data_IF_657956437953
#
_entry.id   IF_657956437953
#
_cell.length_a   1.000
_cell.length_b   1.000
_cell.length_c   1.000
_cell.angle_alpha   90.00
_cell.angle_beta   90.00
_cell.angle_gamma   90.00
#
_symmetry.space_group_name_H-M   'P 1'
#
loop_
_entity.id
_entity.type
_entity.pdbx_description
1 polymer ?
#
# COMPACT_ATOMS: atom_id res chain seq x y z
N UNK A 1 15.41 21.08 -4.45
CA UNK A 1 14.86 20.60 -2.99
C UNK A 1 14.65 19.43 -2.63
N UNK A 2 15.50 18.58 -2.05
CA UNK A 2 15.17 16.89 -2.28
C UNK A 2 14.21 16.66 -0.78
N UNK A 3 13.18 16.17 -1.32
CA UNK A 3 11.75 16.24 -0.39
C UNK A 3 12.16 14.96 0.45
N UNK A 4 11.04 15.14 1.42
CA UNK A 4 11.42 14.07 2.40
C UNK A 4 11.07 12.85 2.16
N UNK A 5 10.02 12.47 0.40
CA UNK A 5 10.09 11.40 0.77
C UNK A 5 10.59 11.62 -1.06
N UNK A 6 11.21 10.24 -1.33
CA UNK A 6 11.73 9.85 -2.80
C UNK A 6 10.19 9.38 -4.18
N UNK A 7 9.25 10.40 -4.07
CA UNK A 7 8.22 10.40 -4.71
C UNK A 7 7.77 11.26 -6.02
N UNK A 8 7.34 10.72 -6.77
CA UNK A 8 6.93 11.67 -8.14
C UNK A 8 7.36 12.83 -8.54
N UNK A 9 7.66 13.73 -8.63
CA UNK A 9 8.87 14.83 -8.79
C UNK A 9 9.99 14.48 -8.30
N UNK A 10 10.10 14.26 -7.23
CA UNK A 10 11.78 14.24 -6.91
C UNK A 10 12.40 13.39 -7.72
N UNK A 11 12.10 12.23 -8.16
CA UNK A 11 12.57 10.97 -8.65
C UNK A 11 12.95 11.93 -10.27
N UNK A 12 12.37 13.16 -11.03
CA UNK A 12 12.86 13.29 -12.42
C UNK A 12 13.91 13.17 -12.74
N UNK A 13 14.51 13.79 -11.39
CA UNK A 13 16.16 13.72 -12.08
C UNK A 13 16.58 11.79 -11.85
N UNK A 14 15.96 11.49 -11.28
CA UNK A 14 17.37 9.86 -11.68
C UNK A 14 16.62 9.36 -13.13
N UNK A 15 15.26 9.59 -13.31
CA UNK A 15 14.21 9.13 -14.62
C UNK A 15 15.29 9.71 -15.48
N UNK A 16 15.08 10.97 -15.60
CA UNK A 16 16.29 11.50 -16.94
C UNK A 16 17.44 11.12 -17.15
N UNK A 17 18.16 10.73 -16.13
CA UNK A 17 19.25 10.49 -15.79
C UNK A 17 19.54 9.14 -16.27
N UNK A 18 18.71 8.18 -16.30
CA UNK A 18 18.74 7.04 -16.42
C UNK A 18 18.19 6.75 -17.86
N UNK A 19 16.92 7.45 -18.38
CA UNK A 19 17.18 7.94 -19.79
C UNK A 19 18.56 7.95 -20.85
N UNK A 20 19.22 9.04 -20.35
CA UNK A 20 20.16 9.31 -20.93
C UNK A 20 21.36 8.43 -21.31
N UNK A 21 21.56 7.85 -19.61
CA UNK A 21 22.82 6.52 -19.65
C UNK A 21 22.08 5.61 -20.53
N UNK A 22 20.76 5.01 -20.75
CA UNK A 22 20.29 4.09 -21.09
C UNK A 22 21.11 4.23 -22.68
N UNK A 23 20.13 5.49 -23.24
CA UNK A 23 20.49 5.46 -24.56
C UNK A 23 21.67 5.82 -25.18
N UNK A 24 22.86 5.66 -24.33
CA UNK A 24 24.51 5.52 -24.53
C UNK A 24 24.68 3.95 -24.48
N UNK A 25 24.26 3.53 -23.41
CA UNK A 25 24.55 2.38 -22.99
C UNK A 25 23.24 1.32 -22.54
N UNK A 26 22.83 0.44 -22.99
CA UNK A 26 21.30 -0.42 -22.76
C UNK A 26 21.38 -1.32 -21.29
N UNK A 27 22.90 -1.58 -20.68
CA UNK A 27 23.05 -2.18 -19.81
C UNK A 27 22.56 -1.03 -18.66
N UNK A 28 21.89 0.30 -18.48
CA UNK A 28 21.69 0.92 -17.35
C UNK A 28 20.24 0.77 -17.52
N UNK A 29 19.77 -0.33 -17.06
CA UNK A 29 18.04 -0.28 -16.99
C UNK A 29 17.53 0.41 -15.44
N UNK A 30 18.25 0.59 -14.07
CA UNK A 30 17.28 0.63 -13.29
C UNK A 30 18.07 1.95 -12.31
N UNK A 31 17.40 2.75 -11.83
CA UNK A 31 17.54 3.89 -11.22
C UNK A 31 17.06 3.56 -9.48
N UNK A 32 17.60 4.46 -8.74
CA UNK A 32 17.09 4.23 -7.33
C UNK A 32 17.89 5.75 -6.44
N UNK A 33 16.45 5.90 -5.89
CA UNK A 33 16.52 7.12 -5.38
C UNK A 33 16.33 7.05 -3.79
N UNK A 34 17.30 6.65 -2.91
CA UNK A 34 16.93 7.14 -1.20
C UNK A 34 16.85 8.72 -0.81
N UNK A 35 16.02 8.35 0.65
CA UNK A 35 15.99 9.89 0.92
C UNK A 35 16.99 9.94 2.36
N UNK A 36 17.28 11.64 2.94
CA UNK A 36 18.22 12.09 3.44
C UNK A 36 18.63 11.22 4.54
N UNK A 37 17.40 11.13 5.28
CA UNK A 37 18.19 9.64 6.69
C UNK A 37 18.41 8.69 5.96
N UNK A 38 17.86 7.89 4.40
CA UNK A 38 18.43 6.64 4.22
C UNK A 38 17.21 5.77 4.97
N UNK A 39 15.81 6.28 5.17
CA UNK A 39 14.65 5.41 5.84
C UNK A 39 14.16 4.58 4.61
N UNK A 40 13.74 5.51 3.90
CA UNK A 40 13.10 5.27 2.53
C UNK A 40 14.02 5.41 0.98
N UNK A 41 13.62 4.66 -0.05
CA UNK A 41 14.07 4.85 -1.60
C UNK A 41 12.94 4.07 -2.37
N UNK A 42 13.35 4.62 -3.85
CA UNK A 42 11.95 4.20 -4.97
C UNK A 42 12.92 4.56 -6.22
N UNK A 43 12.41 3.88 -6.72
CA UNK A 43 12.92 2.26 -8.07
C UNK A 43 12.14 3.52 -9.49
N UNK A 44 13.41 3.59 -9.91
CA UNK A 44 12.60 4.02 -11.72
C UNK A 44 13.47 3.08 -12.44
N UNK A 45 13.05 2.61 -13.38
CA UNK A 45 13.26 1.51 -14.45
C UNK A 45 13.03 1.71 -15.74
N UNK A 46 13.73 1.57 -16.51
CA UNK A 46 13.56 0.97 -18.32
C UNK A 46 12.59 0.27 -18.53
N UNK A 47 11.54 1.02 -19.20
CA UNK A 47 10.12 0.09 -19.75
C UNK A 47 10.92 -0.69 -21.42
N UNK A 48 11.42 -1.86 -21.41
CA UNK A 48 11.98 -2.16 -22.61
C UNK A 48 11.27 -2.52 -24.11
N UNK A 49 9.47 -2.29 -24.07
CA UNK A 49 8.83 -2.34 -25.18
C UNK A 49 8.99 -0.96 -25.43
N UNK A 50 8.19 0.23 -23.90
CA UNK A 50 8.44 1.68 -24.70
C UNK A 50 10.20 2.41 -24.83
N UNK A 51 11.03 1.66 -24.28
CA UNK A 51 12.50 2.06 -23.98
C UNK A 51 12.63 3.39 -23.40
N UNK A 52 11.45 3.25 -22.30
CA UNK A 52 11.55 4.75 -21.76
C UNK A 52 11.89 4.38 -20.28
N UNK A 53 11.94 5.77 -19.80
CA UNK A 53 12.28 5.39 -18.37
C UNK A 53 11.21 5.98 -17.15
N UNK A 54 10.58 5.15 -16.33
CA UNK A 54 9.40 5.31 -15.89
C UNK A 54 9.40 5.16 -13.91
N UNK A 55 8.80 6.01 -13.44
CA UNK A 55 9.16 5.99 -11.83
C UNK A 55 7.81 5.05 -11.40
N UNK A 56 8.25 3.75 -10.54
CA UNK A 56 7.72 3.16 -10.17
C UNK A 56 6.67 3.74 -8.58
N UNK A 57 5.85 3.90 -8.51
CA UNK A 57 5.10 4.17 -7.35
C UNK A 57 5.54 3.44 -6.28
N UNK A 58 5.58 4.46 -4.80
CA UNK A 58 6.33 3.53 -3.68
C UNK A 58 5.87 2.50 -3.27
N UNK A 59 4.20 2.49 -3.28
CA UNK A 59 3.71 1.10 -3.43
C UNK A 59 3.80 -0.21 -4.13
N UNK A 60 4.03 0.13 -5.47
CA UNK A 60 4.33 -0.86 -6.32
C UNK A 60 5.71 -1.14 -5.70
N UNK A 61 6.81 -0.46 -5.52
CA UNK A 61 8.19 -1.02 -4.85
C UNK A 61 7.95 -2.15 -3.79
N UNK A 62 6.94 -1.59 -2.21
CA UNK A 62 6.95 -2.27 -1.35
C UNK A 62 6.22 -3.80 -1.78
N UNK A 63 5.10 -3.79 -2.70
CA UNK A 63 4.59 -4.61 -3.22
C UNK A 63 5.98 -5.64 -3.80
N UNK A 64 6.41 -5.28 -4.99
CA UNK A 64 8.23 -5.99 -5.47
C UNK A 64 8.55 -6.97 -4.04
N UNK A 65 9.04 -5.70 -2.86
CA UNK A 65 9.58 -6.34 -2.06
C UNK A 65 9.11 -7.57 -0.97
N UNK A 66 7.62 -7.16 -1.05
CA UNK A 66 6.59 -7.95 -0.48
C UNK A 66 6.54 -9.42 -0.94
N UNK A 67 6.08 -9.46 -2.66
CA UNK A 67 6.68 -10.62 -3.61
C UNK A 67 8.02 -11.69 -3.38
N UNK A 68 8.97 -10.59 -3.11
CA UNK A 68 10.51 -11.06 -3.32
C UNK A 68 10.40 -11.98 -2.01
N UNK A 69 9.80 -11.52 -0.48
CA UNK A 69 10.08 -12.24 0.85
C UNK A 69 9.44 -13.46 0.82
N UNK A 70 8.57 -13.17 0.78
CA UNK A 70 7.09 -14.47 0.67
C UNK A 70 7.41 -15.23 0.24
N UNK A 71 8.02 -15.20 -1.32
CA UNK A 71 8.11 -16.35 -2.25
C UNK A 71 9.13 -17.15 -1.85
N UNK A 72 10.58 -16.12 -1.18
CA UNK A 72 11.94 -17.05 -0.94
C UNK A 72 11.38 -17.31 0.37
N UNK A 73 10.60 -17.16 1.58
CA UNK A 73 10.43 -17.81 2.56
C UNK A 73 9.37 -19.01 2.28
N UNK A 74 8.35 -19.02 1.37
CA UNK A 74 7.49 -20.24 1.50
C UNK A 74 8.61 -20.80 0.32
N UNK A 75 9.47 -21.12 -0.43
CA UNK A 75 10.18 -21.74 -1.21
C UNK A 75 11.02 -22.72 0.30
N UNK A 76 11.82 -21.63 0.93
CA UNK A 76 12.74 -22.62 2.23
C UNK A 76 12.01 -22.99 2.93
N UNK A 77 10.17 -23.56 3.36
CA UNK A 77 9.38 -23.11 4.38
C UNK A 77 7.96 -23.67 3.93
N UNK A 78 7.95 -24.13 3.18
CA UNK A 78 6.60 -24.62 2.44
C UNK A 78 4.95 -24.92 3.25
N UNK A 79 5.34 -24.92 4.30
CA UNK A 79 3.96 -24.88 4.96
C UNK A 79 4.00 -24.33 6.13
N UNK A 80 4.91 -23.47 6.72
CA UNK A 80 5.25 -22.67 7.67
C UNK A 80 3.64 -21.41 7.58
N UNK A 81 3.43 -21.21 8.48
CA UNK A 81 2.40 -20.55 8.39
C UNK A 81 3.41 -19.06 8.38
N UNK A 82 3.07 -17.98 7.26
CA UNK A 82 3.61 -17.24 6.79
C UNK A 82 3.07 -16.05 7.14
N UNK A 83 3.39 -14.53 7.63
CA UNK A 83 2.89 -13.76 7.19
C UNK A 83 3.80 -12.12 7.00
N UNK A 84 2.92 -11.03 6.88
CA UNK A 84 3.32 -9.68 6.35
C UNK A 84 2.47 -9.00 7.27
N UNK A 85 3.26 -7.38 7.97
CA UNK A 85 3.21 -6.63 8.95
C UNK A 85 2.79 -5.50 8.21
N UNK A 86 1.63 -4.72 7.88
CA UNK A 86 1.53 -3.08 7.18
C UNK A 86 1.15 -1.91 7.89
N UNK A 87 1.32 -0.93 7.26
CA UNK A 87 0.87 -0.04 8.45
C UNK A 87 -0.95 -0.34 7.36
N UNK A 88 -2.20 0.44 8.09
CA UNK A 88 -3.43 0.90 7.66
C UNK A 88 -3.26 1.16 6.14
N UNK A 89 -2.91 2.37 5.78
CA UNK A 89 -2.59 2.53 4.29
C UNK A 89 -2.21 2.01 3.37
N UNK A 90 -1.45 1.13 3.54
CA UNK A 90 -1.22 0.33 2.71
C UNK A 90 -1.78 -0.39 1.72
N UNK A 91 -1.95 -0.92 0.69
CA UNK A 91 -2.50 -0.81 -0.70
C UNK A 91 -3.43 -2.32 -0.30
N UNK A 92 -4.71 -2.42 -0.78
CA UNK A 92 -5.27 -4.42 -0.52
C UNK A 92 -4.30 -5.03 -1.65
N UNK A 93 -3.49 -4.28 -2.51
CA UNK A 93 -2.50 -5.31 -3.53
C UNK A 93 -1.41 -6.43 -2.40
N UNK A 94 -1.58 -6.06 -1.41
CA UNK A 94 -0.45 -6.57 -0.24
C UNK A 94 -1.25 -8.04 0.00
N UNK A 95 -2.96 -7.76 -0.28
CA UNK A 95 -3.48 -8.78 0.46
C UNK A 95 -3.57 -9.79 -0.68
N UNK A 96 -3.81 -9.63 -2.05
CA UNK A 96 -3.81 -10.43 -3.20
C UNK A 96 -2.59 -11.18 -3.29
N UNK A 97 -1.46 -10.22 -2.70
CA UNK A 97 0.01 -11.12 -3.07
C UNK A 97 0.03 -12.14 -1.74
N UNK A 98 -0.56 -11.76 -0.75
CA UNK A 98 0.30 -12.68 0.46
C UNK A 98 -0.98 -13.84 0.34
N UNK A 99 -2.40 -13.64 -0.38
CA UNK A 99 -2.75 -14.78 -0.58
C UNK A 99 -2.68 -15.60 -1.61
N UNK A 100 -1.76 -15.17 -2.71
CA UNK A 100 -0.88 -16.42 -3.76
C UNK A 100 -0.18 -16.91 -3.03
N UNK A 101 0.45 -16.72 -1.90
CA UNK A 101 1.90 -17.59 -0.97
C UNK A 101 0.93 -18.15 0.22
N UNK A 102 -0.24 -18.07 0.37
CA UNK A 102 -1.16 -18.38 1.90
C UNK A 102 -0.55 -18.15 3.08
N UNK A 103 -0.63 -16.98 2.64
CA UNK A 103 0.33 -16.07 3.93
C UNK A 103 -0.66 -15.15 4.84
N UNK A 104 -0.39 -14.61 6.14
CA UNK A 104 -1.34 -13.61 6.38
C UNK A 104 -1.47 -12.25 6.29
N UNK A 105 -2.28 -11.22 6.42
CA UNK A 105 -1.85 -10.01 6.49
C UNK A 105 -2.56 -9.04 7.58
N UNK A 106 -1.37 -8.85 8.69
CA UNK A 106 -1.62 -8.09 9.61
C UNK A 106 -1.40 -6.53 9.83
N UNK A 107 -2.31 -6.03 10.04
CA UNK A 107 -2.18 -4.58 9.93
C UNK A 107 -2.56 -3.32 11.56
N UNK A 108 -1.55 -2.62 11.09
CA UNK A 108 -1.61 -1.62 12.41
C UNK A 108 -1.85 -0.21 12.42
N UNK A 109 -1.69 0.88 12.84
CA UNK A 109 -1.64 2.66 12.64
C UNK A 109 -0.34 2.33 12.17
N UNK A 110 -0.56 3.38 11.53
CA UNK A 110 0.37 3.91 10.86
C UNK A 110 1.39 4.51 11.97
N UNK A 111 2.91 4.12 11.96
CA UNK A 111 3.88 4.22 12.50
C UNK A 111 5.56 3.17 12.76
N UNK A 112 6.34 3.08 12.82
CA UNK A 112 7.53 1.97 12.31
C UNK A 112 7.12 1.22 13.54
N UNK A 113 7.14 1.86 14.77
CA UNK A 113 7.08 1.22 15.86
C UNK A 113 6.30 -0.08 15.99
N UNK A 114 4.72 0.26 15.69
CA UNK A 114 3.53 -0.44 15.70
C UNK A 114 3.60 -1.77 14.68
N UNK A 115 4.24 -1.50 13.46
CA UNK A 115 4.40 -2.51 12.58
C UNK A 115 5.67 -3.67 12.91
N UNK A 116 6.78 -3.03 13.48
CA UNK A 116 7.91 -3.83 14.09
C UNK A 116 7.36 -4.42 15.77
N UNK A 117 6.42 -4.02 16.39
CA UNK A 117 6.08 -4.69 17.45
C UNK A 117 5.06 -5.68 17.26
N UNK A 118 4.26 -5.49 16.12
CA UNK A 118 3.35 -6.37 15.87
C UNK A 118 3.55 -7.54 15.21
N UNK A 119 4.73 -7.26 14.45
CA UNK A 119 5.64 -8.56 13.48
C UNK A 119 6.34 -9.42 14.63
N UNK A 120 7.33 -8.62 15.91
CA UNK A 120 7.86 -9.52 16.66
C UNK A 120 6.46 -10.45 17.31
N UNK A 121 5.34 -10.36 18.04
CA UNK A 121 4.48 -10.86 18.73
C UNK A 121 3.80 -11.50 17.81
N UNK A 122 3.64 -11.55 16.41
CA UNK A 122 3.10 -12.71 15.07
C UNK A 122 4.52 -13.43 15.24
N UNK A 123 5.67 -13.44 15.22
CA UNK A 123 6.22 -14.24 15.35
C UNK A 123 6.72 -15.09 16.40
N UNK A 124 6.30 -14.43 17.64
CA UNK A 124 6.08 -15.44 19.08
C UNK A 124 5.32 -16.45 18.35
N UNK A 125 4.07 -15.81 18.43
CA UNK A 125 2.75 -16.62 17.92
C UNK A 125 3.08 -18.10 17.31
N UNK A 126 3.91 -17.87 16.25
CA UNK A 126 4.50 -18.71 15.35
C UNK A 126 4.44 -18.49 14.05
N UNK A 127 4.19 -17.19 13.59
CA UNK A 127 4.43 -17.11 11.87
C UNK A 127 6.01 -16.61 11.54
N UNK A 128 6.64 -17.12 10.53
CA UNK A 128 7.36 -16.95 9.74
C UNK A 128 7.01 -15.40 8.78
N UNK A 129 7.47 -14.34 9.54
CA UNK A 129 7.03 -12.63 9.05
C UNK A 129 8.66 -11.98 8.71
N UNK A 130 8.84 -12.36 6.92
CA UNK A 130 9.99 -11.74 6.07
C UNK A 130 9.74 -10.37 5.96
N UNK A 131 9.09 -9.68 5.99
CA UNK A 131 8.94 -8.21 5.54
C UNK A 131 7.69 -7.44 6.60
N UNK A 132 7.50 -6.35 6.88
CA UNK A 132 7.04 -5.70 7.12
C UNK A 132 7.00 -4.46 6.45
N UNK A 133 6.35 -3.36 6.53
CA UNK A 133 6.31 -2.12 6.68
C UNK A 133 5.65 -1.44 6.86
N UNK A 134 5.59 0.28 6.02
CA UNK A 134 4.34 0.80 5.62
C UNK A 134 5.01 1.54 3.84
N UNK A 135 4.00 0.45 3.09
CA UNK A 135 3.66 0.92 1.70
C UNK A 135 3.52 1.73 1.35
N UNK A 136 2.20 2.46 1.90
CA UNK A 136 1.58 4.04 1.65
C UNK A 136 2.93 4.90 1.60
N UNK A 137 4.15 4.70 2.22
CA UNK A 137 5.40 5.74 1.94
C UNK A 137 6.84 5.16 1.15
N UNK A 138 6.47 3.80 0.99
CA UNK A 138 7.60 3.08 0.54
C UNK A 138 8.74 2.73 1.33
N UNK A 139 8.12 2.51 3.03
CA UNK A 139 8.97 2.21 3.65
C UNK A 139 8.83 0.62 4.08
N UNK A 140 10.21 -0.09 3.90
CA UNK A 140 10.41 -1.50 3.86
C UNK A 140 11.02 -2.10 5.06
N UNK A 141 10.82 -2.64 5.82
CA UNK A 141 11.94 -3.39 7.21
C UNK A 141 12.09 -5.28 6.80
N UNK A 142 13.16 -5.54 6.21
CA UNK A 142 13.05 -6.75 6.33
C UNK A 142 13.33 -7.60 6.99
N UNK A 143 13.21 -8.70 7.64
CA UNK A 143 13.63 -9.37 9.05
C UNK A 143 15.33 -9.80 8.57
N UNK A 144 16.16 -9.63 9.47
CA UNK A 144 16.03 -9.07 10.82
C UNK A 144 16.33 -7.74 11.26
N UNK A 145 16.05 -6.83 10.46
CA UNK A 145 16.23 -5.58 10.68
C UNK A 145 14.83 -5.06 11.51
N UNK A 146 14.86 -3.76 11.93
CA UNK A 146 14.18 -3.30 13.13
C UNK A 146 13.77 -1.74 12.65
N UNK A 147 14.49 -1.52 11.46
CA UNK A 147 14.16 0.40 11.20
C UNK A 147 14.14 -0.31 9.58
N UNK A 148 13.71 0.89 8.97
CA UNK A 148 13.04 1.12 7.30
C UNK A 148 14.75 1.23 6.77
N UNK A 149 15.02 0.79 5.74
CA UNK A 149 16.43 0.46 4.88
C UNK A 149 15.87 0.78 3.76
N UNK A 150 16.49 1.03 2.76
CA UNK A 150 16.46 1.61 1.37
C UNK A 150 17.10 0.41 0.74
N UNK A 151 18.34 -0.11 1.46
CA UNK A 151 19.43 -1.02 0.74
C UNK A 151 19.07 -2.89 0.87
N UNK A 152 18.16 -2.71 1.84
CA UNK A 152 16.89 -4.24 2.15
C UNK A 152 15.90 -4.23 1.01
N UNK A 153 15.52 -2.88 0.29
CA UNK A 153 14.73 -3.31 -0.44
C UNK A 153 15.36 -3.44 -2.26
N UNK A 154 16.17 -2.61 -2.26
CA UNK A 154 17.25 -3.11 -3.50
C UNK A 154 17.97 -5.00 -3.79
N UNK A 155 18.49 -5.14 -2.26
CA UNK A 155 18.51 -6.64 -2.31
C UNK A 155 17.61 -7.17 -2.37
N UNK A 156 16.16 -7.08 -2.18
CA UNK A 156 15.47 -8.18 -2.15
C UNK A 156 15.11 -7.97 -3.43
N UNK A 157 14.44 -6.68 -4.27
CA UNK A 157 14.91 -6.56 -5.91
C UNK A 157 15.88 -7.72 -6.53
N UNK A 158 17.04 -7.30 -6.39
CA UNK A 158 18.13 -8.40 -6.78
C UNK A 158 17.61 -9.70 -6.60
N UNK A 159 17.53 -10.17 -5.60
CA UNK A 159 17.00 -11.23 -5.15
C UNK A 159 15.94 -11.99 -6.05
N UNK A 160 14.71 -11.15 -6.33
CA UNK A 160 13.59 -11.25 -7.10
C UNK A 160 14.13 -11.50 -8.61
N UNK A 161 15.40 -10.37 -8.89
CA UNK A 161 15.67 -10.45 -10.15
C UNK A 161 16.22 -11.88 -10.62
N UNK A 162 17.38 -12.18 -9.89
CA UNK A 162 18.20 -12.83 -10.04
C UNK A 162 18.09 -14.63 -9.64
N UNK A 163 17.30 -14.74 -8.88
CA UNK A 163 16.74 -16.13 -8.67
C UNK A 163 15.14 -16.41 -9.43
N UNK A 164 15.46 -16.90 -9.99
CA UNK A 164 14.15 -17.53 -11.17
C UNK A 164 13.47 -18.15 -10.44
N UNK A 165 13.53 -18.82 -9.27
CA UNK A 165 12.54 -19.79 -8.65
C UNK A 165 11.70 -19.11 -7.87
N UNK A 166 12.35 -17.86 -6.91
CA UNK A 166 11.30 -16.67 -6.30
C UNK A 166 10.58 -16.02 -7.58
N UNK A 167 10.53 -15.60 -8.13
CA UNK A 167 9.74 -15.39 -9.88
C UNK A 167 9.05 -16.45 -10.30
N UNK A 168 9.40 -17.44 -10.73
CA UNK A 168 8.42 -18.62 -11.18
C UNK A 168 7.23 -19.12 -10.28
N UNK A 169 7.87 -18.90 -8.87
CA UNK A 169 7.02 -19.33 -7.72
C UNK A 169 5.46 -18.15 -7.65
N UNK A 170 6.09 -16.90 -8.07
CA UNK A 170 4.59 -16.27 -8.34
C UNK A 170 4.05 -16.40 -9.41
N UNK A 171 4.85 -16.01 -10.46
CA UNK A 171 3.80 -16.56 -11.80
C UNK A 171 2.56 -17.74 -11.63
N UNK A 172 3.64 -19.01 -11.02
CA UNK A 172 2.62 -20.03 -10.89
C UNK A 172 1.85 -19.80 -9.69
N UNK A 173 1.79 -19.00 -8.72
CA UNK A 173 0.94 -18.77 -7.53
C UNK A 173 0.15 -18.37 -7.65
N UNK A 174 0.07 -17.33 -8.57
CA UNK A 174 -0.87 -16.33 -9.16
C UNK A 174 -1.48 -16.79 -10.77
N UNK A 175 -1.60 -18.46 -10.71
CA UNK A 175 -2.08 -18.79 -11.98
C UNK A 175 -2.12 -18.07 -13.45
N UNK A 176 -0.45 -17.85 -13.40
CA UNK A 176 -0.48 -17.10 -14.93
C UNK A 176 1.09 -17.86 -15.12
N UNK A 177 1.07 -18.25 -16.58
CA UNK A 177 2.09 -18.97 -17.52
C UNK A 177 3.69 -18.13 -17.16
N UNK A 178 4.32 -18.83 -16.99
CA UNK A 178 6.25 -18.87 -16.44
C UNK A 178 6.66 -18.33 -17.71
N UNK A 179 7.11 -16.97 -18.16
CA UNK A 179 7.26 -16.18 -19.46
C UNK A 179 9.19 -16.69 -19.60
N UNK A 180 8.82 -16.88 -20.55
CA UNK A 180 10.48 -17.29 -21.04
C UNK A 180 11.50 -16.90 -20.45
N UNK A 181 11.50 -15.23 -20.71
CA UNK A 181 12.66 -14.57 -20.14
C UNK A 181 11.78 -13.90 -19.38
N UNK A 182 12.37 -13.73 -17.63
CA UNK A 182 11.61 -13.48 -16.79
C UNK A 182 12.66 -11.73 -16.60
N UNK A 183 11.70 -10.94 -16.93
CA UNK A 183 12.30 -9.16 -16.98
C UNK A 183 11.76 -8.50 -15.38
N UNK A 184 12.31 -7.29 -14.79
CA UNK A 184 11.60 -6.69 -14.16
C UNK A 184 10.29 -6.52 -14.39
N UNK A 185 10.04 -6.01 -15.68
CA UNK A 185 9.03 -5.36 -16.08
C UNK A 185 8.15 -6.96 -16.53
N UNK A 186 8.64 -7.89 -17.02
CA UNK A 186 6.83 -8.85 -16.91
C UNK A 186 6.61 -9.01 -15.42
N UNK A 187 7.40 -8.74 -14.17
CA UNK A 187 6.86 -8.92 -12.52
C UNK A 187 6.12 -7.55 -12.45
N UNK A 188 6.69 -6.45 -12.72
CA UNK A 188 5.76 -5.42 -12.57
C UNK A 188 4.67 -5.20 -13.02
N UNK A 189 4.35 -6.16 -14.60
CA UNK A 189 3.40 -6.16 -14.98
C UNK A 189 2.11 -7.25 -14.32
N UNK A 190 2.97 -8.33 -14.09
CA UNK A 190 2.22 -9.46 -13.06
C UNK A 190 1.56 -8.93 -11.69
N UNK A 191 2.00 -7.73 -11.29
CA UNK A 191 1.25 -7.50 -9.99
C UNK A 191 -0.01 -7.01 -10.10
N UNK A 192 -0.93 -7.50 -8.91
CA UNK A 192 -2.35 -6.93 -8.68
C UNK A 192 -2.21 -5.27 -9.52
N UNK A 193 -3.09 -5.10 -10.25
CA UNK A 193 -3.35 -3.48 -10.43
C UNK A 193 -4.20 -3.18 -9.76
N UNK A 194 -4.23 -1.88 -8.79
CA UNK A 194 -4.73 -1.12 -7.97
C UNK A 194 -4.61 0.51 -8.46
N UNK A 195 -5.60 1.42 -8.58
CA UNK A 195 -5.01 2.88 -8.33
C UNK A 195 -5.52 3.24 -7.03
N UNK A 196 -4.36 3.90 -6.85
CA UNK A 196 -3.96 4.60 -5.40
C UNK A 196 -3.73 5.85 -5.04
N UNK A 197 -4.37 6.38 -4.28
CA UNK A 197 -4.09 8.11 -3.89
C UNK A 197 -2.82 8.34 -3.19
N UNK A 198 -1.68 8.81 -3.52
CA UNK A 198 -0.24 9.28 -3.12
C UNK A 198 -0.30 9.63 -1.80
N UNK A 199 0.48 9.05 -0.86
CA UNK A 199 0.22 9.48 0.49
C UNK A 199 0.81 10.87 0.48
N UNK A 200 1.32 11.89 -0.34
CA UNK A 200 1.73 13.40 -0.17
C UNK A 200 1.12 13.87 -1.33
N UNK A 201 0.56 13.20 -1.91
CA UNK A 201 -0.39 14.01 -3.14
C UNK A 201 -1.33 15.24 -2.29
N UNK A 202 -1.56 16.23 -2.92
CA UNK A 202 -2.54 17.32 -2.54
C UNK A 202 -4.17 16.69 -2.61
N UNK A 203 -4.66 15.89 -3.40
CA UNK A 203 -5.52 15.13 -3.14
C UNK A 203 -6.12 14.19 -2.37
N UNK A 204 -4.33 13.68 -1.82
CA UNK A 204 -4.47 12.83 0.03
C UNK A 204 -4.42 13.74 0.93
N UNK A 205 -4.45 14.85 1.10
CA UNK A 205 -4.77 16.30 1.83
C UNK A 205 -5.47 17.13 2.03
N UNK A 206 -6.53 17.25 3.06
CA UNK A 206 -7.40 18.18 3.68
C UNK A 206 -7.21 18.71 4.84
N UNK A 207 -7.47 19.42 5.44
CA UNK A 207 -7.46 20.45 6.54
C UNK A 207 -9.48 20.35 7.33
N UNK A 208 -9.13 20.42 8.66
CA UNK A 208 -10.16 19.55 9.06
C UNK A 208 -10.36 20.88 10.30
N UNK A 209 -11.23 21.12 11.19
CA UNK A 209 -11.75 22.09 12.42
C UNK A 209 -11.97 21.54 13.74
N UNK A 210 -12.89 20.38 13.29
CA UNK A 210 -13.66 19.79 14.12
C UNK A 210 -12.44 18.86 14.85
N UNK A 211 -12.88 18.17 16.13
CA UNK A 211 -12.12 16.99 17.11
C UNK A 211 -12.17 15.71 15.90
N UNK A 212 -11.35 14.86 16.27
CA UNK A 212 -11.29 13.66 15.55
C UNK A 212 -12.44 12.75 15.81
N UNK A 213 -13.19 13.10 17.21
CA UNK A 213 -14.12 12.32 17.64
C UNK A 213 -15.04 12.84 17.01
N UNK A 214 -15.65 14.07 17.18
CA UNK A 214 -17.36 14.96 16.56
C UNK A 214 -17.23 14.58 14.54
N UNK A 215 -15.82 14.57 14.06
CA UNK A 215 -15.88 14.25 12.43
C UNK A 215 -15.77 12.80 12.27
N UNK A 216 -15.16 11.91 12.97
CA UNK A 216 -15.46 10.75 12.52
C UNK A 216 -16.92 9.62 13.01
N UNK A 217 -17.87 10.41 14.18
CA UNK A 217 -18.96 10.05 14.85
C UNK A 217 -20.07 10.82 13.54
N UNK A 218 -19.47 11.73 12.73
CA UNK A 218 -20.29 12.46 12.15
C UNK A 218 -20.19 11.80 10.55
N UNK A 219 -18.81 11.35 10.29
CA UNK A 219 -18.53 10.78 8.83
C UNK A 219 -19.59 9.50 8.86
N UNK A 220 -19.44 9.02 9.85
CA UNK A 220 -20.84 7.29 10.09
C UNK A 220 -22.06 8.04 9.83
N UNK A 221 -22.54 8.84 10.15
CA UNK A 221 -24.08 8.92 10.21
C UNK A 221 -24.25 9.51 8.25
N UNK A 222 -23.28 10.30 8.16
CA UNK A 222 -23.17 11.34 6.76
C UNK A 222 -23.22 9.24 5.33
N UNK A 223 -21.73 8.64 5.79
CA UNK A 223 -21.35 7.99 5.32
C UNK A 223 -22.95 7.09 4.74
N UNK A 224 -23.47 6.64 6.03
CA UNK A 224 -24.61 5.49 5.90
C UNK A 224 -25.65 6.32 5.01
N UNK A 225 -26.37 7.44 5.51
CA UNK A 225 -27.48 8.14 4.57
C UNK A 225 -26.79 8.22 3.28
N UNK A 226 -25.74 8.73 2.81
CA UNK A 226 -25.39 8.54 1.61
C UNK A 226 -25.19 6.98 0.68
N UNK A 227 -24.47 6.19 1.57
CA UNK A 227 -25.11 4.73 1.07
C UNK A 227 -26.04 4.49 0.69
N UNK A 228 -27.13 4.49 1.46
CA UNK A 228 -28.62 4.34 0.83
C UNK A 228 -29.12 4.99 -0.61
N UNK A 229 -28.28 6.53 -0.24
CA UNK A 229 -28.79 7.20 -1.80
C UNK A 229 -28.35 6.56 -3.24
N UNK A 230 -26.83 6.23 -2.99
CA UNK A 230 -25.97 5.61 -4.51
C UNK A 230 -25.72 4.30 -4.36
N UNK A 231 -26.67 3.68 -3.43
CA UNK A 231 -26.41 2.02 -3.61
C UNK A 231 -26.65 1.63 -5.45
N UNK A 232 -27.66 2.26 -5.67
CA UNK A 232 -27.79 1.93 -7.39
C UNK A 232 -26.44 1.73 -8.08
N UNK A 233 -26.01 3.22 -7.82
CA UNK A 233 -24.78 3.69 -8.80
C UNK A 233 -23.54 2.79 -8.01
N UNK A 234 -23.31 2.67 -6.84
CA UNK A 234 -22.53 1.46 -6.13
C UNK A 234 -22.44 0.29 -6.54
N UNK A 235 -23.44 -0.19 -6.75
CA UNK A 235 -23.63 -1.45 -7.61
C UNK A 235 -23.40 -2.30 -8.52
N UNK A 236 -23.98 -0.77 -9.52
CA UNK A 236 -23.44 -0.73 -11.10
C UNK A 236 -21.65 -0.89 -11.57
N UNK A 237 -21.26 -0.35 -10.12
CA UNK A 237 -19.42 0.02 -9.89
C UNK A 237 -19.13 -1.46 -9.28
N UNK A 238 -19.78 -2.66 -9.24
CA UNK A 238 -19.79 -3.99 -8.68
C UNK A 238 -19.22 -3.25 -7.36
N UNK A 239 -19.99 -1.87 -6.13
CA UNK A 239 -19.51 -2.63 -5.35
C UNK A 239 -21.01 -2.67 -4.46
N UNK A 240 -21.00 -4.08 -3.39
CA UNK A 240 -22.30 -4.40 -3.08
C UNK A 240 -22.65 -4.15 -1.22
N UNK A 241 -21.30 -4.70 -0.26
CA UNK A 241 -21.48 -3.91 0.73
C UNK A 241 -19.81 -3.37 1.39
N UNK A 242 -20.32 -2.97 2.40
CA UNK A 242 -19.08 -2.11 3.28
C UNK A 242 -18.88 -2.73 4.73
N UNK A 243 -17.91 -2.74 5.07
CA UNK A 243 -17.19 -2.70 6.78
C UNK A 243 -16.28 -1.61 6.64
N UNK A 244 -16.57 -1.40 8.41
CA UNK A 244 -15.48 -0.48 8.93
C UNK A 244 -14.50 -0.92 9.81
N UNK A 245 -12.85 -0.69 9.72
CA UNK A 245 -12.21 -0.65 10.30
C UNK A 245 -11.79 -0.41 10.90
N UNK A 246 -11.15 -0.15 12.69
CA UNK A 246 -10.85 0.99 12.85
C UNK A 246 -8.46 0.74 13.60
N UNK A 247 -8.14 1.46 13.14
CA UNK A 247 -6.63 1.07 13.54
C UNK A 247 -6.02 1.82 14.24
N UNK A 248 -5.65 1.17 15.75
CA UNK A 248 -4.88 2.00 16.93
C UNK A 248 -3.75 1.26 17.57
N UNK A 249 -2.61 1.92 17.32
CA UNK A 249 -1.18 1.01 17.81
C UNK A 249 -1.39 -0.13 17.10
N UNK A 250 -0.91 -1.18 17.75
CA UNK A 250 -0.96 -2.85 17.47
C UNK A 250 -2.05 -3.37 16.85
N UNK A 251 -3.48 -2.89 17.02
CA UNK A 251 -4.81 -3.31 16.91
C UNK A 251 -5.87 -2.86 16.07
N UNK A 252 -5.86 -3.62 15.14
CA UNK A 252 -7.15 -3.75 14.33
C UNK A 252 -8.60 -3.84 15.10
N UNK A 253 -9.59 -3.18 14.86
CA UNK A 253 -10.82 -3.73 14.94
C UNK A 253 -11.88 -2.95 14.52
N UNK A 254 -13.08 -4.07 13.76
CA UNK A 254 -14.06 -4.07 12.78
C UNK A 254 -15.29 -3.70 13.44
N UNK A 255 -15.90 -2.31 13.28
CA UNK A 255 -17.22 -1.96 13.65
C UNK A 255 -17.29 -0.51 13.44
N UNK A 256 -18.22 -0.04 13.44
CA UNK A 256 -18.93 1.25 14.29
C UNK A 256 -19.36 1.89 15.02
N UNK A 257 -18.92 3.60 15.32
CA UNK A 257 -19.12 3.91 16.68
C UNK A 257 -17.73 3.65 17.71
N UNK A 258 -17.78 4.42 19.14
CA UNK A 258 -16.52 5.28 19.45
C UNK A 258 -16.34 3.55 20.48
N UNK A 259 -17.65 2.43 20.45
CA UNK A 259 -16.84 1.13 21.20
C UNK A 259 -15.53 0.96 20.18
N UNK A 260 -15.62 0.96 19.09
CA UNK A 260 -14.39 0.63 18.29
C UNK A 260 -13.07 1.45 18.36
N UNK A 261 -13.18 2.50 19.19
CA UNK A 261 -12.43 3.22 18.90
C UNK A 261 -11.70 3.78 20.41
N UNK A 262 -10.43 4.40 20.46
CA UNK A 262 -10.16 5.01 22.12
C UNK A 262 -9.87 6.25 21.68
N UNK A 263 -10.23 7.14 22.83
CA UNK A 263 -9.37 8.29 23.26
C UNK A 263 -8.25 8.48 23.24
N UNK A 264 -7.75 9.57 22.20
CA UNK A 264 -8.39 10.78 21.50
C UNK A 264 -8.92 10.13 20.31
N UNK A 265 -9.20 9.29 19.97
CA UNK A 265 -10.04 8.79 18.67
C UNK A 265 -9.24 9.05 16.99
N UNK A 266 -7.91 9.31 17.54
CA UNK A 266 -6.76 10.02 16.72
C UNK A 266 -6.15 9.01 15.83
N UNK A 267 -7.27 7.41 15.72
CA UNK A 267 -6.55 5.95 15.01
C UNK A 267 -6.44 5.86 13.76
N UNK A 268 -6.30 5.28 12.41
CA UNK A 268 -7.02 5.27 11.52
C UNK A 268 -8.25 5.10 11.45
N UNK A 269 -9.07 5.27 10.24
CA UNK A 269 -10.59 4.99 10.26
C UNK A 269 -10.34 4.55 8.71
N UNK A 270 -11.34 3.35 8.39
CA UNK A 270 -11.34 2.88 6.80
C UNK A 270 -12.37 2.64 6.66
N UNK A 271 -12.80 2.51 5.71
CA UNK A 271 -13.53 1.71 5.08
C UNK A 271 -13.78 1.01 3.90
N UNK A 272 -13.86 -0.19 3.95
CA UNK A 272 -13.23 -1.04 3.00
C UNK A 272 -15.13 -1.51 2.11
N UNK A 273 -14.75 -1.08 0.78
CA UNK A 273 -15.72 -1.61 0.11
C UNK A 273 -15.80 -3.27 -0.35
N UNK A 274 -16.84 -4.01 -1.06
CA UNK A 274 -16.85 -5.23 -0.94
C UNK A 274 -17.58 -5.69 -2.54
N UNK A 275 -16.97 -6.26 -3.61
CA UNK A 275 -18.00 -7.00 -4.51
C UNK A 275 -19.34 -8.17 -4.00
N UNK A 276 -19.45 -8.62 -4.83
CA UNK A 276 -20.90 -9.44 -4.80
C UNK A 276 -20.45 -10.85 -4.02
N UNK A 277 -19.33 -11.16 -4.11
CA UNK A 277 -18.48 -12.24 -3.47
C UNK A 277 -18.48 -11.99 -1.98
N UNK A 278 -18.56 -10.46 -1.39
CA UNK A 278 -18.02 -10.39 -0.04
C UNK A 278 -16.07 -10.24 0.07
N UNK A 279 -15.59 -10.03 -0.99
CA UNK A 279 -14.14 -9.91 -1.21
C UNK A 279 -14.37 -8.38 -1.31
N UNK A 280 -13.06 -7.93 -0.71
CA UNK A 280 -12.58 -6.29 -0.83
C UNK A 280 -11.84 -5.89 -1.88
N UNK A 281 -12.33 -4.96 -2.31
CA UNK A 281 -12.16 -4.72 -4.00
C UNK A 281 -11.44 -2.48 -4.01
N UNK A 282 -11.71 -2.31 -2.89
CA UNK A 282 -11.34 -0.97 -2.16
C UNK A 282 -11.73 -0.50 -0.94
N UNK A 283 -11.08 0.46 -0.52
CA UNK A 283 -11.28 1.11 0.35
C UNK A 283 -11.19 2.94 0.52
N UNK A 284 -11.96 3.30 1.85
CA UNK A 284 -11.32 5.01 1.63
C UNK A 284 -10.85 4.59 3.45
N UNK A 285 -10.15 5.66 3.28
CA UNK A 285 -9.14 5.23 4.28
C UNK A 285 -8.96 6.91 5.07
N UNK A 286 -9.24 7.20 6.37
CA UNK A 286 -8.56 8.90 6.89
C UNK A 286 -7.74 8.69 8.25
N UNK A 287 -7.00 9.83 8.85
CA UNK A 287 -6.67 9.84 9.89
C UNK A 287 -5.83 11.42 10.06
N UNK A 288 -5.67 12.02 10.72
CA UNK A 288 -4.71 13.17 11.26
C UNK A 288 -3.51 12.85 11.03
N UNK A 289 -2.86 13.42 10.87
CA UNK A 289 -1.11 13.19 11.03
C UNK A 289 -0.87 13.57 12.41
N UNK A 290 0.33 12.56 12.90
CA UNK A 290 0.87 12.95 14.21
C UNK A 290 1.97 13.96 14.60
N UNK A 291 2.61 14.08 12.75
CA UNK A 291 4.25 15.00 12.76
C UNK A 291 3.46 16.39 11.85
N UNK A 292 2.65 16.49 11.41
CA UNK A 292 2.05 17.59 10.32
C UNK A 292 0.72 18.13 11.01
N UNK A 293 0.22 19.06 10.76
CA UNK A 293 -0.81 20.04 11.13
C UNK A 293 -2.01 20.08 9.75
N UNK A 294 -2.19 18.08 9.42
CA UNK A 294 -2.74 17.91 7.88
C UNK A 294 -3.97 16.59 8.63
N UNK A 295 -5.22 16.85 7.99
CA UNK A 295 -5.88 15.14 7.88
C UNK A 295 -5.48 14.68 6.41
N UNK A 296 -4.96 13.62 6.36
CA UNK A 296 -4.75 12.45 5.88
C UNK A 296 -6.07 11.86 5.30
N UNK A 297 -6.51 11.18 3.51
CA UNK A 297 -6.80 11.03 2.87
C UNK A 297 -6.68 10.04 1.90
N UNK A 298 -7.37 9.03 1.70
CA UNK A 298 -6.44 8.04 0.95
C UNK A 298 -7.82 7.08 0.31
N UNK A 299 -7.97 6.93 -1.22
CA UNK A 299 -8.86 5.61 -1.71
C UNK A 299 -7.37 4.65 -2.48
N UNK A 300 -7.81 3.37 -2.27
CA UNK A 300 -7.43 2.60 -2.73
C UNK A 300 -8.30 1.79 -3.77
N UNK A 301 -8.35 1.61 -5.30
CA UNK A 301 -9.28 0.62 -5.87
C UNK A 301 -8.41 -0.10 -6.57
N UNK A 302 -9.06 -1.41 -7.07
CA UNK A 302 -8.68 -2.57 -7.63
C UNK A 302 -9.16 -1.88 -8.93
N UNK A 303 -7.58 -2.71 -9.79
CA UNK A 303 -7.92 -2.50 -11.07
C UNK A 303 -6.97 -1.16 -11.57
N UNK A 304 -7.05 -0.45 -12.78
CA UNK A 304 -6.48 0.60 -13.33
C UNK A 304 -7.56 1.65 -13.17
N UNK A 305 -8.99 1.63 -13.16
CA UNK A 305 -9.97 2.41 -13.60
C UNK A 305 -9.86 3.60 -12.69
N UNK A 306 -9.25 5.22 -13.37
CA UNK A 306 -8.92 6.21 -12.87
C UNK A 306 -10.32 6.82 -12.41
N UNK A 307 -11.55 6.66 -13.25
CA UNK A 307 -13.16 7.71 -13.07
C UNK A 307 -13.55 6.85 -11.89
N UNK A 308 -13.35 5.57 -11.67
CA UNK A 308 -13.66 4.86 -10.17
C UNK A 308 -13.07 5.41 -8.79
N UNK A 309 -11.97 5.42 -9.35
CA UNK A 309 -10.68 5.83 -8.40
C UNK A 309 -11.24 7.57 -8.14
N UNK A 310 -11.25 8.16 -8.77
CA UNK A 310 -11.42 9.44 -8.86
C UNK A 310 -13.14 9.74 -8.01
N UNK A 311 -13.78 9.66 -8.49
CA UNK A 311 -15.25 9.17 -7.78
C UNK A 311 -15.40 9.09 -6.35
N UNK A 312 -14.67 7.94 -5.99
CA UNK A 312 -14.62 7.36 -4.43
C UNK A 312 -13.73 8.31 -4.20
N UNK A 313 -12.54 8.57 -4.14
CA UNK A 313 -11.94 10.04 -3.58
C UNK A 313 -12.43 11.18 -3.25
N UNK A 314 -12.98 11.57 -4.20
CA UNK A 314 -14.38 12.45 -4.20
C UNK A 314 -15.34 12.81 -3.48
N UNK A 315 -16.10 11.41 -3.69
CA UNK A 315 -17.00 10.99 -2.54
C UNK A 315 -16.66 11.18 -1.25
N UNK A 316 -15.60 10.48 -0.37
CA UNK A 316 -14.58 10.49 0.54
C UNK A 316 -14.06 12.12 1.11
N UNK A 317 -13.90 12.31 0.31
CA UNK A 317 -13.40 14.29 0.64
C UNK A 317 -15.05 14.91 1.18
N UNK A 318 -15.66 14.74 0.27
CA UNK A 318 -16.84 15.43 -0.11
C UNK A 318 -17.54 15.10 1.77
N UNK A 319 -17.84 13.84 1.84
CA UNK A 319 -18.09 13.31 3.12
C UNK A 319 -17.36 14.37 4.84
N UNK A 320 -16.19 14.10 4.43
CA UNK A 320 -15.40 14.38 5.61
C UNK A 320 -15.60 15.85 5.45
N UNK A 321 -15.46 17.21 4.26
CA UNK A 321 -16.17 18.51 4.37
C UNK A 321 -17.21 18.60 5.04
N UNK A 322 -18.24 17.79 4.52
CA UNK A 322 -19.86 17.77 4.99
C UNK A 322 -19.43 17.86 7.00
N UNK A 323 -18.99 16.72 7.43
CA UNK A 323 -18.67 15.90 8.65
C UNK A 323 -17.83 17.25 9.74
N UNK A 324 -16.94 18.08 8.40
CA UNK A 324 -16.37 19.15 9.41
C UNK A 324 -17.15 20.48 9.31
N UNK A 325 -18.00 20.98 8.74
CA UNK A 325 -18.79 21.87 8.52
C UNK A 325 -20.01 22.30 9.53
N UNK A 326 -20.83 21.50 9.68
CA UNK A 326 -21.84 21.04 10.95
C UNK A 326 -21.19 21.24 12.79
#
# INVERSE_FOLDING_TARGET
VHAIVPEAENLQLCRQTLQQLYEKDNAYKIGYVPDNDGDRGNLVYIDERTREAHILEAQNVFALVVLAELSQTRLQNPKAPLAVVVNCPTSMRIQTIAQAFDAEVFRTEVGEANVVQLAQIKREEGYLVPILGEGSNGGNITHPAKVRDPLNTLMSLIKLIKNRDVAKLWFRANGMDIPHIISLEKIIESLPLYTTTGAFCEEGKMSIHKDHQTLKNRYEVIFQSDWALKEKQLKEMGIFSYNVLQTEGIEERSGQGESYRTPPFSGGYKVVLKNEEGVITDFLWMRGSKTESVFRVLVDCRGDDVARHDYLLNWHRSIIARADRD
#
